data_IF_026944951906
#
_entry.id   IF_026944951906
#
_cell.length_a   1.000
_cell.length_b   1.000
_cell.length_c   1.000
_cell.angle_alpha   90.00
_cell.angle_beta   90.00
_cell.angle_gamma   90.00
#
_symmetry.space_group_name_H-M   'P 1'
#
loop_
_entity.id
_entity.type
_entity.pdbx_description
1 polymer ?
#
# COMPACT_ATOMS: atom_id res chain seq x y z
N UNK A 1 1.92 5.64 0.50
CA UNK A 1 2.70 4.77 -0.74
C UNK A 1 2.11 5.55 -1.97
N UNK A 2 2.56 4.96 -3.29
CA UNK A 2 1.63 5.64 -4.51
C UNK A 2 0.29 5.56 -4.92
N UNK A 3 -0.01 3.56 -4.56
CA UNK A 3 -1.19 3.23 -4.14
C UNK A 3 -1.92 3.93 -3.73
N UNK A 4 -1.85 4.17 -2.21
CA UNK A 4 -2.70 5.03 -1.44
C UNK A 4 -3.15 6.79 -2.26
N UNK A 5 -2.70 7.36 -2.82
CA UNK A 5 -2.60 8.74 -3.48
C UNK A 5 -3.30 8.55 -4.49
N UNK A 6 -3.39 7.17 -5.58
CA UNK A 6 -4.42 6.73 -6.36
C UNK A 6 -5.80 6.44 -6.18
N UNK A 7 -5.77 5.68 -4.59
CA UNK A 7 -6.92 5.51 -3.97
C UNK A 7 -7.95 7.12 -3.77
N UNK A 8 -6.88 7.47 -3.00
CA UNK A 8 -7.12 8.90 -2.79
C UNK A 8 -8.54 9.68 -3.63
N UNK A 9 -7.08 10.32 -4.93
CA UNK A 9 -8.03 10.59 -6.17
C UNK A 9 -8.99 9.95 -5.98
N UNK A 10 -9.52 8.96 -6.05
CA UNK A 10 -10.56 8.08 -7.04
C UNK A 10 -11.65 8.63 -5.47
N UNK A 11 -11.35 8.84 -3.97
CA UNK A 11 -12.49 9.13 -3.58
C UNK A 11 -12.72 10.89 -3.13
N UNK A 12 -11.74 11.30 -3.86
CA UNK A 12 -11.72 13.20 -3.85
C UNK A 12 -13.20 13.27 -5.20
N UNK A 13 -12.92 12.19 -6.38
CA UNK A 13 -13.55 11.92 -7.51
C UNK A 13 -15.15 11.63 -7.03
N UNK A 14 -15.01 10.40 -6.32
CA UNK A 14 -16.43 10.01 -5.78
C UNK A 14 -17.26 11.30 -4.81
N UNK A 15 -16.91 11.75 -3.94
CA UNK A 15 -17.42 12.86 -3.19
C UNK A 15 -17.55 14.13 -3.49
N UNK A 16 -17.06 14.51 -4.47
CA UNK A 16 -17.04 15.64 -5.25
C UNK A 16 -18.68 15.66 -5.77
N UNK A 17 -19.30 17.08 -5.34
CA UNK A 17 -20.80 17.31 -6.36
C UNK A 17 -21.06 17.78 -7.71
N UNK A 18 -19.28 18.34 -7.84
CA UNK A 18 -18.77 18.90 -9.30
C UNK A 18 -17.81 18.21 -10.05
N UNK A 19 -18.11 16.99 -10.34
CA UNK A 19 -16.98 16.10 -11.07
C UNK A 19 -16.54 16.30 -12.41
N UNK A 20 -17.05 17.25 -12.97
CA UNK A 20 -16.88 18.13 -14.42
C UNK A 20 -15.56 18.86 -14.32
N UNK A 21 -15.70 19.66 -12.78
CA UNK A 21 -14.27 20.40 -12.71
C UNK A 21 -13.61 20.02 -11.94
N UNK A 22 -13.63 18.90 -11.17
CA UNK A 22 -12.57 18.20 -10.29
C UNK A 22 -11.84 17.38 -10.84
N UNK A 23 -12.41 16.45 -12.35
CA UNK A 23 -11.78 15.14 -12.77
C UNK A 23 -10.53 15.75 -13.24
N UNK A 24 -10.09 17.18 -14.53
CA UNK A 24 -9.23 17.63 -14.75
C UNK A 24 -8.38 18.09 -14.33
N UNK A 25 -8.50 18.51 -12.79
CA UNK A 25 -7.33 18.84 -12.05
C UNK A 25 -6.82 17.27 -11.83
N UNK A 26 -7.37 16.15 -11.11
CA UNK A 26 -7.08 15.22 -10.88
C UNK A 26 -6.31 14.83 -11.84
N UNK A 27 -6.29 14.76 -13.26
CA UNK A 27 -5.45 14.03 -14.48
C UNK A 27 -4.65 14.64 -14.32
N UNK A 28 -4.22 16.05 -14.01
CA UNK A 28 -3.32 17.11 -14.22
C UNK A 28 -2.09 16.35 -13.32
N UNK A 29 -2.31 15.88 -12.36
CA UNK A 29 -1.72 15.15 -10.93
C UNK A 29 -0.94 13.66 -11.30
N UNK A 30 -2.41 13.40 -11.84
CA UNK A 30 -2.02 11.68 -11.40
C UNK A 30 -2.77 11.33 -12.98
N UNK A 31 -1.96 10.31 -13.80
CA UNK A 31 -2.27 9.51 -15.43
C UNK A 31 -3.47 9.09 -14.44
N UNK A 32 -3.94 9.37 -16.03
CA UNK A 32 -5.52 9.21 -16.31
C UNK A 32 -6.46 7.43 -16.21
N UNK A 33 -5.08 6.60 -16.57
CA UNK A 33 -5.68 5.43 -16.15
C UNK A 33 -5.39 4.49 -14.72
N UNK A 34 -5.22 5.44 -13.44
CA UNK A 34 -4.64 5.29 -12.49
C UNK A 34 -5.19 5.32 -11.12
N UNK A 35 -6.53 5.65 -11.47
CA UNK A 35 -7.36 6.10 -10.21
C UNK A 35 -8.09 4.60 -9.58
N UNK A 36 -7.99 4.20 -8.71
CA UNK A 36 -8.24 3.02 -8.02
C UNK A 36 -9.18 2.70 -7.02
N UNK A 37 -9.98 2.27 -7.34
CA UNK A 37 -11.42 2.17 -5.91
C UNK A 37 -10.84 1.34 -4.75
N UNK A 38 -10.82 1.86 -4.02
CA UNK A 38 -10.22 0.88 -2.23
C UNK A 38 -11.21 -0.13 -2.55
N UNK A 39 -12.55 -0.24 -2.40
CA UNK A 39 -13.13 -1.50 -2.56
C UNK A 39 -12.31 -2.57 -3.68
N UNK A 40 -11.48 -2.03 -4.52
CA UNK A 40 -11.19 -2.82 -5.69
C UNK A 40 -10.17 -3.85 -5.07
N UNK A 41 -9.38 -3.11 -4.30
CA UNK A 41 -8.34 -3.22 -3.95
C UNK A 41 -7.98 -4.43 -2.15
N UNK A 42 -7.46 -5.71 -2.03
CA UNK A 42 -7.14 -6.28 -1.03
C UNK A 42 -5.29 -5.54 -0.61
N UNK A 43 -5.32 -6.06 0.46
CA UNK A 43 -4.09 -5.20 1.80
C UNK A 43 -3.45 -6.41 2.75
N UNK A 44 -2.77 -7.26 2.59
CA UNK A 44 -2.22 -8.26 3.59
C UNK A 44 -1.17 -8.37 3.53
N UNK A 45 -0.64 -8.58 5.21
CA UNK A 45 0.59 -8.75 5.77
C UNK A 45 0.52 -9.79 6.55
N UNK A 46 1.75 -10.74 5.88
CA UNK A 46 1.93 -12.38 6.51
C UNK A 46 2.91 -11.92 7.93
N UNK A 47 1.74 -11.99 9.29
CA UNK A 47 2.45 -11.84 10.38
C UNK A 47 3.09 -13.24 10.71
N UNK A 48 4.06 -13.31 11.90
CA UNK A 48 4.31 -14.77 12.69
C UNK A 48 3.79 -16.20 12.49
N UNK A 49 4.36 -17.18 12.35
CA UNK A 49 3.46 -18.55 12.44
C UNK A 49 2.58 -18.79 11.16
N UNK A 50 2.72 -18.13 9.74
CA UNK A 50 1.96 -18.01 8.77
C UNK A 50 0.81 -17.37 9.03
N UNK A 51 0.00 -16.67 9.49
CA UNK A 51 -0.79 -16.47 9.65
C UNK A 51 -0.99 -14.60 8.92
N UNK A 52 -1.87 -14.53 8.20
CA UNK A 52 -2.31 -13.20 7.78
C UNK A 52 -3.01 -12.48 8.04
N UNK A 53 -2.92 -10.79 8.27
CA UNK A 53 -3.88 -9.91 8.88
C UNK A 53 -3.98 -9.18 7.05
N UNK A 54 -5.41 -8.84 7.56
CA UNK A 54 -6.03 -8.06 6.69
C UNK A 54 -5.44 -6.23 7.16
N UNK A 55 -4.87 -5.30 6.43
CA UNK A 55 -4.04 -4.37 6.88
C UNK A 55 -4.86 -3.06 6.32
N UNK A 56 -5.76 -3.38 5.69
CA UNK A 56 -6.51 -2.12 4.81
C UNK A 56 -6.68 -1.40 6.00
N UNK A 57 -6.71 -0.08 5.74
CA UNK A 57 -7.47 0.77 6.87
C UNK A 57 -9.04 1.34 6.09
N UNK A 58 -9.99 0.98 6.65
CA UNK A 58 -11.59 1.04 6.20
C UNK A 58 -11.71 2.64 6.35
N UNK A 59 -11.07 3.51 7.16
CA UNK A 59 -11.55 4.62 7.54
C UNK A 59 -11.18 5.85 7.17
N UNK A 60 -9.80 5.69 7.02
CA UNK A 60 -9.04 6.78 5.83
C UNK A 60 -8.59 6.34 4.72
N UNK A 61 -9.07 4.73 4.36
CA UNK A 61 -8.81 4.47 2.94
C UNK A 61 -7.81 4.35 2.43
N UNK A 62 -7.05 3.43 3.15
CA UNK A 62 -5.11 3.31 2.79
C UNK A 62 -4.99 1.73 3.57
N UNK A 63 -3.93 1.58 2.34
CA UNK A 63 -3.54 -0.15 2.45
C UNK A 63 -2.28 -0.22 3.27
N UNK A 64 -2.14 0.37 4.47
CA UNK A 64 -1.22 -0.28 5.47
C UNK A 64 0.09 0.07 5.02
N UNK A 65 0.34 1.70 4.56
CA UNK A 65 1.89 1.40 3.96
C UNK A 65 3.19 1.68 5.20
N UNK A 66 2.81 1.62 6.13
CA UNK A 66 3.77 1.32 7.71
C UNK A 66 3.99 0.02 8.00
N UNK A 67 3.12 -0.70 7.25
CA UNK A 67 3.30 -2.45 7.28
C UNK A 67 4.54 -2.71 5.79
N UNK A 68 4.88 -2.28 5.28
CA UNK A 68 5.77 -2.10 4.10
C UNK A 68 7.32 -1.98 4.60
N UNK A 69 7.47 -0.79 5.31
CA UNK A 69 8.72 -0.76 6.34
C UNK A 69 8.79 -1.63 7.26
N UNK A 70 8.34 -1.74 7.96
CA UNK A 70 7.61 -2.93 8.72
C UNK A 70 8.52 -4.87 8.51
N UNK A 71 7.99 -4.86 7.16
CA UNK A 71 8.24 -5.78 6.28
C UNK A 71 9.67 -6.03 5.72
N UNK A 72 10.30 -4.70 5.57
CA UNK A 72 11.40 -4.39 4.79
C UNK A 72 12.76 -4.49 6.20
N UNK A 73 12.28 -4.18 6.94
CA UNK A 73 12.87 -4.03 8.77
C UNK A 73 13.24 -5.60 8.62
N UNK A 74 11.83 -6.75 8.58
CA UNK A 74 12.32 -8.07 8.99
C UNK A 74 13.18 -8.85 8.33
N UNK A 75 12.74 -8.32 6.51
CA UNK A 75 13.22 -9.24 5.15
C UNK A 75 15.10 -8.94 5.83
N UNK A 76 15.02 -7.54 6.08
CA UNK A 76 16.44 -7.33 6.42
C UNK A 76 17.84 -8.37 7.43
N UNK A 77 16.77 -8.20 8.46
CA UNK A 77 17.41 -9.19 9.66
C UNK A 77 17.46 -10.30 9.09
N UNK A 78 16.15 -10.99 8.68
CA UNK A 78 16.35 -12.38 8.19
C UNK A 78 17.57 -12.44 6.80
N UNK A 79 17.70 -11.74 6.41
CA UNK A 79 19.17 -12.26 5.40
C UNK A 79 20.15 -12.14 6.00
N UNK A 80 20.25 -11.08 6.62
CA UNK A 80 21.52 -10.92 7.70
C UNK A 80 22.27 -12.62 8.30
N UNK A 81 21.07 -13.16 9.01
CA UNK A 81 21.02 -13.88 9.91
C UNK A 81 21.31 -14.87 9.03
N UNK A 82 20.93 -15.58 7.74
CA UNK A 82 21.12 -16.31 6.66
C UNK A 82 22.35 -16.51 5.99
N UNK A 83 22.99 -14.98 5.95
CA UNK A 83 24.36 -14.74 5.61
C UNK A 83 25.65 -15.14 6.76
N UNK A 84 25.24 -15.06 8.00
CA UNK A 84 25.93 -15.58 9.25
C UNK A 84 25.82 -17.29 9.30
N UNK A 85 24.91 -17.95 9.24
CA UNK A 85 24.72 -19.08 8.83
C UNK A 85 25.66 -19.70 7.95
N UNK A 86 25.29 -19.05 6.33
CA UNK A 86 26.16 -19.40 5.68
C UNK A 86 28.18 -19.31 5.97
N UNK A 87 28.23 -18.51 6.36
CA UNK A 87 29.40 -17.67 7.10
C UNK A 87 30.20 -18.78 7.96
N UNK A 88 29.50 -19.23 8.93
CA UNK A 88 29.61 -20.15 9.98
C UNK A 88 29.75 -21.63 9.50
N UNK A 89 28.98 -21.80 8.29
CA UNK A 89 28.39 -23.57 8.17
C UNK A 89 30.22 -23.89 7.00
N UNK A 90 30.67 -23.05 7.07
CA UNK A 90 31.95 -23.10 5.73
C UNK A 90 33.21 -23.07 6.89
#
# INVERSE_FOLDING_TARGET
>A
SVVDNLIFAQEVLKKSNNKKLVLPKIKELIPSMALIDFDDVSSYFFHSNGTVKDIRDTDIKSLGAEYIDEASNELGHIFDELCNIERDGL
#
